data_IF_789864800705
#
_entry.id   IF_789864800705
#
_cell.length_a   1.000
_cell.length_b   1.000
_cell.length_c   1.000
_cell.angle_alpha   90.00
_cell.angle_beta   90.00
_cell.angle_gamma   90.00
#
_symmetry.space_group_name_H-M   'P 1'
#
loop_
_entity.id
_entity.type
_entity.pdbx_description
1 polymer ?
#
# COMPACT_ATOMS: atom_id res chain seq x y z
N UNK A 1 -64.66 24.11 -15.87
CA UNK A 1 -63.50 24.99 -16.25
C UNK A 1 -62.30 25.16 -15.34
N UNK A 2 -62.85 23.86 -14.28
CA UNK A 2 -61.66 23.96 -13.20
C UNK A 2 -60.65 22.66 -12.64
N UNK A 3 -60.72 21.26 -13.75
CA UNK A 3 -60.12 20.25 -13.66
C UNK A 3 -59.23 19.88 -14.33
N UNK A 4 -58.93 20.82 -15.55
CA UNK A 4 -57.91 20.49 -16.46
C UNK A 4 -56.49 21.45 -15.68
N UNK A 5 -56.48 22.24 -14.79
CA UNK A 5 -55.18 22.92 -14.46
C UNK A 5 -54.60 21.61 -13.34
N UNK A 6 -55.13 21.09 -12.66
CA UNK A 6 -54.49 20.39 -11.71
C UNK A 6 -53.97 18.98 -12.18
N UNK A 7 -54.08 18.43 -12.98
CA UNK A 7 -53.25 17.68 -13.56
C UNK A 7 -52.24 17.81 -14.64
N UNK A 8 -52.05 18.51 -15.37
CA UNK A 8 -50.71 19.60 -15.30
C UNK A 8 -49.51 19.73 -14.68
N UNK A 9 -50.19 19.75 -13.57
CA UNK A 9 -48.94 20.45 -11.99
C UNK A 9 -48.69 19.03 -11.62
N UNK A 10 -49.55 17.98 -11.37
CA UNK A 10 -48.65 16.51 -11.07
C UNK A 10 -48.01 15.90 -11.62
N UNK A 11 -47.86 15.79 -12.92
CA UNK A 11 -46.71 15.53 -13.77
C UNK A 11 -45.51 16.22 -14.45
N UNK A 12 -45.98 17.84 -14.22
CA UNK A 12 -44.43 18.21 -13.91
C UNK A 12 -43.41 18.11 -13.05
N UNK A 13 -44.17 17.92 -11.88
CA UNK A 13 -43.12 17.82 -10.58
C UNK A 13 -42.68 16.74 -10.14
N UNK A 14 -43.58 15.44 -11.07
CA UNK A 14 -42.66 14.14 -11.22
C UNK A 14 -41.85 13.77 -11.75
N UNK A 15 -41.92 14.76 -13.30
CA UNK A 15 -40.72 14.48 -14.12
C UNK A 15 -39.37 15.45 -13.40
N UNK A 16 -40.02 16.64 -12.82
CA UNK A 16 -38.59 16.92 -12.13
C UNK A 16 -37.96 16.88 -11.15
N UNK A 17 -38.55 15.54 -10.48
CA UNK A 17 -38.22 14.50 -9.52
C UNK A 17 -37.40 13.62 -9.82
N UNK A 18 -37.30 12.95 -11.28
CA UNK A 18 -36.84 11.86 -11.88
C UNK A 18 -35.55 12.25 -12.35
N UNK A 19 -35.91 13.77 -12.74
CA UNK A 19 -34.59 14.16 -13.49
C UNK A 19 -33.48 14.39 -12.23
N UNK A 20 -33.94 15.25 -11.52
CA UNK A 20 -33.26 15.45 -10.38
C UNK A 20 -32.33 13.81 -9.82
N UNK A 21 -32.97 12.88 -9.47
CA UNK A 21 -32.74 11.49 -9.04
C UNK A 21 -31.68 10.68 -9.97
N UNK A 22 -31.98 11.38 -11.51
CA UNK A 22 -31.06 10.89 -12.37
C UNK A 22 -29.59 11.32 -12.33
N UNK A 23 -29.28 12.78 -11.66
CA UNK A 23 -28.01 13.37 -11.50
C UNK A 23 -27.37 12.98 -10.34
N UNK A 24 -27.58 12.13 -9.28
CA UNK A 24 -27.00 11.68 -8.04
C UNK A 24 -26.51 10.39 -8.41
N UNK A 25 -26.93 9.90 -9.67
CA UNK A 25 -25.42 8.36 -10.02
C UNK A 25 -24.51 9.02 -10.69
N UNK A 26 -23.75 9.88 -10.33
CA UNK A 26 -22.70 10.25 -10.90
C UNK A 26 -21.44 9.40 -10.01
N UNK A 27 -20.55 8.84 -10.94
CA UNK A 27 -19.02 8.64 -10.49
C UNK A 27 -18.84 7.71 -9.25
N UNK A 28 -19.19 6.85 -8.89
CA UNK A 28 -17.87 6.36 -7.74
C UNK A 28 -16.87 5.53 -8.71
N UNK A 29 -15.99 6.23 -9.51
CA UNK A 29 -15.13 6.50 -9.87
C UNK A 29 -14.27 6.45 -8.65
N UNK A 30 -13.30 5.34 -8.00
CA UNK A 30 -12.46 5.31 -6.90
C UNK A 30 -11.50 6.51 -7.23
N UNK A 31 -11.74 7.14 -6.68
CA UNK A 31 -10.35 8.58 -6.42
C UNK A 31 -8.68 7.93 -6.21
N UNK A 32 -8.56 6.77 -7.14
CA UNK A 32 -7.47 5.97 -6.32
C UNK A 32 -6.21 6.86 -7.40
N UNK A 33 -5.29 7.65 -7.11
CA UNK A 33 -4.53 8.03 -8.25
C UNK A 33 -3.71 6.93 -8.98
N UNK A 34 -3.87 5.16 -8.69
CA UNK A 34 -3.25 4.16 -9.35
C UNK A 34 -4.18 2.82 -9.64
N UNK A 35 -3.64 1.88 -10.55
CA UNK A 35 -4.80 1.03 -10.85
C UNK A 35 -3.72 -0.54 -10.83
N UNK A 36 -4.23 -1.78 -10.58
CA UNK A 36 -3.33 -2.73 -10.81
C UNK A 36 -4.08 -3.28 -11.73
N UNK A 37 -2.68 -3.67 -12.72
CA UNK A 37 -2.25 -4.53 -13.65
C UNK A 37 -1.98 -5.73 -13.03
N UNK A 38 -2.50 -7.04 -13.47
CA UNK A 38 -2.92 -8.05 -13.56
C UNK A 38 -2.51 -8.79 -14.90
N UNK A 39 -1.42 -9.80 -14.46
CA UNK A 39 -1.17 -10.72 -16.07
C UNK A 39 -2.69 -11.65 -15.94
N UNK A 40 -2.80 -12.41 -17.30
CA UNK A 40 -4.25 -13.46 -17.16
C UNK A 40 -3.53 -14.53 -16.47
N UNK A 41 -4.60 -14.92 -14.94
CA UNK A 41 -4.34 -15.69 -14.55
C UNK A 41 -3.78 -15.69 -13.25
N UNK A 42 -3.48 -14.02 -12.67
CA UNK A 42 -2.62 -13.71 -11.67
C UNK A 42 -3.91 -12.70 -11.08
N UNK A 43 -5.26 -12.88 -11.72
CA UNK A 43 -5.81 -11.58 -10.57
C UNK A 43 -6.42 -12.25 -9.34
N UNK A 44 -6.71 -11.41 -8.29
CA UNK A 44 -7.31 -12.31 -7.09
C UNK A 44 -8.33 -13.38 -7.30
N UNK A 45 -9.25 -12.69 -8.29
CA UNK A 45 -10.21 -13.65 -8.21
C UNK A 45 -9.98 -15.14 -9.06
N UNK A 46 -8.49 -15.15 -9.61
CA UNK A 46 -8.51 -16.43 -9.99
C UNK A 46 -7.95 -17.31 -9.67
N UNK A 47 -8.13 -16.93 -7.94
CA UNK A 47 -7.35 -17.77 -6.91
C UNK A 47 -6.00 -17.75 -6.89
N UNK A 48 -5.28 -16.62 -7.70
CA UNK A 48 -3.51 -17.07 -7.64
C UNK A 48 -3.18 -16.23 -6.26
N UNK A 49 -2.58 -16.36 -5.48
CA UNK A 49 -2.15 -16.70 -4.10
C UNK A 49 -0.50 -16.09 -4.18
N UNK A 50 -0.73 -14.69 -5.42
CA UNK A 50 0.28 -13.86 -5.58
C UNK A 50 0.51 -12.83 -4.42
N UNK A 51 2.13 -12.63 -4.28
CA UNK A 51 2.16 -11.60 -2.86
C UNK A 51 2.31 -10.28 -3.40
N UNK A 52 2.29 -10.18 -4.78
CA UNK A 52 2.41 -8.64 -5.65
C UNK A 52 1.72 -8.43 -6.51
N UNK A 53 1.38 -7.82 -7.17
CA UNK A 53 0.92 -6.92 -8.50
C UNK A 53 2.00 -7.02 -9.61
N UNK A 54 1.56 -7.57 -10.98
CA UNK A 54 2.38 -8.10 -11.61
C UNK A 54 2.76 -6.28 -12.50
N UNK A 55 2.06 -5.30 -12.37
CA UNK A 55 2.74 -3.74 -12.74
C UNK A 55 1.33 -2.91 -11.77
N UNK A 56 1.80 -1.39 -11.36
CA UNK A 56 0.97 -0.83 -11.01
C UNK A 56 0.78 0.60 -11.77
N UNK A 57 -0.03 1.08 -12.30
CA UNK A 57 -0.06 2.58 -13.19
C UNK A 57 -0.88 3.93 -12.19
N UNK A 58 0.57 4.71 -12.43
CA UNK A 58 0.18 6.09 -11.62
C UNK A 58 -0.42 6.91 -12.54
N UNK A 59 -2.11 7.12 -12.01
CA UNK A 59 -2.69 8.05 -13.21
C UNK A 59 -2.62 9.53 -12.63
N UNK A 60 -2.30 9.78 -11.40
CA UNK A 60 -2.34 11.51 -11.15
C UNK A 60 -1.91 11.16 -9.31
N UNK A 61 -1.64 11.78 -8.61
CA UNK A 61 -1.48 12.16 -7.26
C UNK A 61 0.24 12.47 -7.17
N UNK A 62 0.42 12.57 -6.21
CA UNK A 62 1.82 13.03 -5.62
C UNK A 62 2.96 11.99 -5.23
N UNK A 63 3.99 11.37 -5.99
CA UNK A 63 5.28 10.61 -5.75
C UNK A 63 5.68 10.85 -4.59
N UNK A 64 5.60 10.01 -3.53
CA UNK A 64 6.70 9.96 -2.55
C UNK A 64 7.48 9.05 -2.15
N UNK A 65 8.82 9.04 -2.34
CA UNK A 65 9.79 8.27 -2.40
C UNK A 65 10.42 8.16 -0.79
N UNK A 66 10.46 6.81 -0.18
CA UNK A 66 10.36 6.02 1.47
C UNK A 66 12.12 5.60 1.09
N UNK A 67 13.04 6.26 1.90
CA UNK A 67 14.49 5.79 2.37
C UNK A 67 14.54 4.43 2.38
N UNK A 68 15.39 3.55 2.13
CA UNK A 68 15.76 2.10 2.82
C UNK A 68 15.39 2.20 4.23
N UNK A 69 14.57 1.18 5.10
CA UNK A 69 14.51 1.21 6.20
C UNK A 69 14.58 -0.16 6.50
N UNK A 70 15.71 -0.54 7.88
CA UNK A 70 16.19 -1.52 8.72
C UNK A 70 15.05 -1.61 9.43
N UNK A 71 15.49 -2.74 10.15
CA UNK A 71 14.84 -3.10 11.55
C UNK A 71 15.29 -2.51 12.95
N UNK A 72 16.16 -1.58 12.68
CA UNK A 72 17.23 -0.77 14.04
C UNK A 72 16.32 0.78 14.21
N UNK A 73 16.19 0.76 15.43
CA UNK A 73 15.62 1.43 15.91
C UNK A 73 15.43 3.32 15.71
N UNK A 74 14.83 4.52 15.19
CA UNK A 74 15.11 5.82 14.82
C UNK A 74 15.46 6.66 15.78
N UNK A 75 15.91 7.44 16.46
CA UNK A 75 17.43 7.98 15.82
C UNK A 75 17.84 6.86 16.48
N UNK A 76 19.67 6.39 15.78
CA UNK A 76 20.36 5.39 16.59
C UNK A 76 21.86 6.34 15.85
N UNK A 77 23.09 6.00 16.70
CA UNK A 77 24.37 6.01 16.19
C UNK A 77 24.68 6.32 14.48
N UNK A 78 25.34 6.91 14.06
CA UNK A 78 26.05 7.43 12.71
C UNK A 78 27.67 7.62 13.08
N UNK A 79 28.42 6.86 12.99
CA UNK A 79 28.87 5.75 12.68
C UNK A 79 27.96 4.98 13.46
N UNK A 80 27.41 3.38 13.19
CA UNK A 80 26.74 2.63 13.72
C UNK A 80 27.28 2.01 14.87
N UNK A 81 27.31 2.28 16.01
CA UNK A 81 27.69 1.08 17.39
C UNK A 81 26.54 -0.13 17.18
N UNK A 82 27.00 -1.45 17.55
CA UNK A 82 26.59 -2.59 17.20
C UNK A 82 25.69 -2.75 18.74
N UNK A 83 26.10 -2.47 19.85
CA UNK A 83 26.03 -2.46 21.06
C UNK A 83 24.47 -1.93 21.28
N UNK A 84 24.64 -0.20 20.14
CA UNK A 84 22.96 -0.02 20.62
C UNK A 84 21.53 -1.04 20.03
N UNK A 85 21.70 -2.30 19.06
CA UNK A 85 21.16 -2.87 19.30
C UNK A 85 20.86 -4.01 20.06
N UNK A 86 21.26 -4.20 21.31
CA UNK A 86 22.06 -6.16 21.35
C UNK A 86 20.61 -6.02 22.78
N UNK A 87 19.35 -5.07 22.58
CA UNK A 87 18.29 -5.28 22.95
C UNK A 87 17.15 -6.04 22.44
N UNK A 88 17.41 -5.91 21.03
CA UNK A 88 16.77 -5.91 20.21
C UNK A 88 16.25 -8.04 20.13
N UNK A 89 15.04 -8.45 19.67
CA UNK A 89 14.65 -9.86 18.80
C UNK A 89 15.06 -9.37 17.63
N UNK A 90 16.47 -10.38 16.95
CA UNK A 90 16.77 -10.38 15.41
C UNK A 90 16.20 -11.31 14.96
N UNK A 91 14.67 -11.83 15.57
CA UNK A 91 14.26 -13.09 14.40
C UNK A 91 13.43 -12.42 13.26
N UNK A 92 13.45 -12.98 12.59
CA UNK A 92 12.70 -12.52 11.04
C UNK A 92 11.47 -11.81 10.75
N UNK A 93 10.70 -12.43 12.30
CA UNK A 93 9.32 -11.62 12.19
C UNK A 93 9.36 -10.00 13.15
N UNK A 94 10.04 -10.09 13.99
CA UNK A 94 10.19 -9.25 14.94
C UNK A 94 10.86 -8.08 14.11
N UNK A 95 11.83 -8.34 12.67
CA UNK A 95 12.66 -7.22 12.15
C UNK A 95 11.72 -6.66 11.50
N UNK A 96 11.05 -7.38 10.55
CA UNK A 96 9.72 -7.19 9.78
C UNK A 96 8.75 -6.41 10.33
N UNK A 97 8.65 -6.82 11.58
CA UNK A 97 7.39 -6.33 12.23
C UNK A 97 7.63 -4.39 12.34
N UNK A 98 9.32 -4.36 12.62
CA UNK A 98 9.95 -2.75 13.23
C UNK A 98 10.36 -2.21 11.81
N UNK A 99 10.48 -3.05 10.93
CA UNK A 99 10.38 -2.28 9.16
C UNK A 99 9.17 -2.12 8.76
N UNK A 100 8.12 -2.56 9.00
CA UNK A 100 6.76 -2.45 8.72
C UNK A 100 6.22 -0.89 8.75
N UNK A 101 6.57 -1.35 10.37
CA UNK A 101 6.34 0.51 11.36
C UNK A 101 6.95 1.56 11.32
N UNK A 102 8.18 1.21 10.88
CA UNK A 102 8.88 2.35 10.03
C UNK A 102 8.43 2.98 8.40
N UNK A 103 7.92 1.92 7.92
CA UNK A 103 7.18 2.59 6.81
C UNK A 103 6.13 3.15 7.03
N UNK A 104 5.40 2.54 7.97
CA UNK A 104 3.82 2.91 8.14
C UNK A 104 4.07 4.26 9.21
N UNK A 105 4.98 5.24 9.59
CA UNK A 105 5.14 5.87 10.23
C UNK A 105 5.33 7.10 9.55
N UNK A 106 6.70 6.76 7.82
CA UNK A 106 7.06 7.46 7.29
C UNK A 106 5.80 7.95 6.39
N UNK A 107 5.08 6.87 5.41
CA UNK A 107 3.95 7.22 4.58
C UNK A 107 3.30 8.01 5.38
N UNK A 108 2.71 7.69 6.97
CA UNK A 108 1.36 8.79 7.60
C UNK A 108 1.99 9.84 7.85
N UNK A 109 3.41 10.25 7.55
CA UNK A 109 3.86 11.53 8.34
C UNK A 109 4.02 12.46 6.92
N UNK A 110 3.78 11.79 5.47
CA UNK A 110 3.69 12.28 4.41
C UNK A 110 2.24 12.63 4.40
N UNK A 111 1.29 12.16 4.92
CA UNK A 111 -0.29 12.24 4.64
C UNK A 111 -0.94 11.26 4.15
N UNK A 112 -0.18 10.10 3.66
CA UNK A 112 -0.69 9.12 3.47
C UNK A 112 -0.53 7.37 4.23
N UNK A 113 -1.17 6.36 3.60
CA UNK A 113 -1.23 5.49 4.20
C UNK A 113 -1.07 4.34 3.89
N UNK A 114 -0.17 3.19 4.45
CA UNK A 114 0.41 1.74 3.80
C UNK A 114 0.07 1.58 2.03
N UNK A 115 -1.66 1.77 2.30
CA UNK A 115 -1.95 1.25 0.99
C UNK A 115 -2.26 2.38 -0.34
N UNK A 116 -0.90 3.40 -0.31
CA UNK A 116 -0.78 4.38 -0.75
C UNK A 116 0.63 4.13 -1.74
N UNK A 117 1.37 2.63 -0.80
CA UNK A 117 2.32 1.98 -1.25
C UNK A 117 2.23 1.31 -2.83
N UNK A 118 2.89 1.83 -3.65
CA UNK A 118 2.59 1.14 -5.08
C UNK A 118 3.96 0.20 -5.20
N UNK A 119 5.04 0.68 -4.81
CA UNK A 119 6.09 -0.49 -4.81
C UNK A 119 7.15 -0.19 -3.87
N UNK A 120 7.37 -2.17 -3.57
CA UNK A 120 8.50 -1.91 -2.86
C UNK A 120 10.02 -2.64 -3.30
N UNK A 121 10.78 -2.39 -2.93
CA UNK A 121 12.47 -3.17 -3.01
C UNK A 121 12.41 -3.77 -1.92
N UNK A 122 12.40 -4.90 -1.66
CA UNK A 122 13.05 -5.91 -0.42
C UNK A 122 14.73 -6.42 -0.74
N UNK A 123 15.44 -6.28 -0.06
CA UNK A 123 16.76 -6.36 0.54
C UNK A 123 16.88 -6.90 1.43
N UNK A 124 17.24 -8.42 1.29
CA UNK A 124 16.97 -9.72 1.89
C UNK A 124 18.35 -10.66 1.95
N UNK A 125 18.86 -10.48 3.46
CA UNK A 125 19.86 -11.80 3.85
C UNK A 125 19.14 -13.15 3.91
N UNK A 126 19.95 -14.12 3.20
CA UNK A 126 19.24 -15.55 3.15
C UNK A 126 18.04 -15.89 3.27
N UNK A 127 17.79 -15.29 1.84
CA UNK A 127 16.51 -15.49 1.24
C UNK A 127 16.03 -16.97 1.37
N UNK A 128 16.38 -18.30 1.28
CA UNK A 128 15.68 -19.15 1.69
C UNK A 128 15.12 -19.45 3.04
N UNK A 129 15.77 -18.55 3.79
CA UNK A 129 15.84 -18.57 5.34
C UNK A 129 14.61 -18.28 5.95
N UNK A 130 14.10 -16.51 5.51
CA UNK A 130 14.02 -15.59 5.91
C UNK A 130 12.72 -15.06 5.51
N UNK A 131 12.49 -15.22 4.25
CA UNK A 131 11.60 -15.13 2.48
C UNK A 131 10.05 -15.17 3.54
N UNK A 132 9.87 -16.44 3.79
CA UNK A 132 8.55 -16.90 4.62
C UNK A 132 7.61 -16.16 5.20
N UNK A 133 8.90 -16.20 6.80
CA UNK A 133 8.20 -15.44 7.91
C UNK A 133 8.51 -14.08 7.70
N UNK A 134 9.21 -13.36 6.48
CA UNK A 134 9.08 -12.01 5.98
C UNK A 134 7.83 -11.87 5.19
N UNK A 135 7.00 -12.49 4.60
CA UNK A 135 6.02 -12.52 3.82
C UNK A 135 4.71 -12.41 4.73
N UNK A 136 4.79 -13.86 5.60
CA UNK A 136 3.84 -13.63 6.18
C UNK A 136 2.95 -12.57 7.31
N UNK A 137 4.21 -11.67 7.64
CA UNK A 137 4.33 -10.34 8.53
C UNK A 137 3.91 -9.37 7.50
N UNK A 138 4.53 -9.03 6.56
CA UNK A 138 4.43 -8.05 5.15
C UNK A 138 2.43 -8.24 4.80
N UNK A 139 2.28 -9.47 4.61
CA UNK A 139 1.10 -9.68 4.14
C UNK A 139 0.53 -9.37 5.18
N UNK A 140 -0.08 -9.40 6.55
CA UNK A 140 -0.65 -8.66 7.69
C UNK A 140 -1.08 -7.34 7.16
N UNK A 141 0.28 -6.36 7.00
CA UNK A 141 0.85 -5.06 6.58
C UNK A 141 -0.12 -4.40 5.32
N UNK A 142 -0.14 -5.42 4.63
CA UNK A 142 -0.92 -4.76 3.61
C UNK A 142 -2.58 -5.61 3.34
N UNK A 143 -2.68 -6.54 4.27
CA UNK A 143 -4.35 -6.87 4.25
C UNK A 143 -4.87 -7.41 2.91
N UNK A 144 -6.10 -7.79 2.64
CA UNK A 144 -6.41 -9.01 1.72
C UNK A 144 -6.62 -7.93 0.38
N UNK A 145 -6.34 -6.81 0.26
CA UNK A 145 -6.98 -6.35 -1.58
C UNK A 145 -5.90 -5.11 -1.71
N UNK A 146 -4.83 -5.60 -0.94
CA UNK A 146 -3.82 -4.28 -1.25
C UNK A 146 -2.50 -5.27 -1.49
N UNK A 147 -1.56 -5.24 -2.90
CA UNK A 147 -0.16 -5.85 -3.32
C UNK A 147 0.37 -4.58 -3.98
N UNK A 148 1.94 -3.83 -3.37
CA UNK A 148 2.43 -3.51 -4.10
C UNK A 148 3.32 -3.94 -5.19
N UNK A 149 3.64 -3.71 -6.55
CA UNK A 149 4.29 -4.32 -7.02
C UNK A 149 5.68 -3.85 -6.24
N UNK A 150 6.34 -5.57 -6.47
CA UNK A 150 7.14 -6.06 -5.47
C UNK A 150 8.69 -6.95 -6.05
N UNK A 151 9.69 -6.41 -5.23
CA UNK A 151 10.62 -7.13 -6.21
C UNK A 151 11.40 -7.27 -5.11
N UNK A 152 12.20 -8.42 -4.52
CA UNK A 152 12.88 -9.19 -3.53
C UNK A 152 14.76 -9.49 -4.24
N UNK A 153 15.47 -9.02 -3.38
CA UNK A 153 16.75 -9.14 -4.01
C UNK A 153 17.69 -9.87 -2.55
N UNK A 154 18.28 -11.01 -3.00
CA UNK A 154 19.36 -11.35 -2.12
C UNK A 154 20.85 -10.53 -1.43
N UNK A 155 20.71 -10.23 -1.00
CA UNK A 155 22.05 -9.52 -0.62
C UNK A 155 23.28 -10.10 0.64
N UNK A 156 24.05 -10.04 0.28
CA UNK A 156 25.27 -10.71 2.05
C UNK A 156 25.08 -10.29 2.93
N UNK A 157 25.27 -8.69 2.92
CA UNK A 157 24.75 -7.91 4.29
C UNK A 157 24.19 -6.47 4.46
N UNK A 158 23.56 -6.20 4.92
CA UNK A 158 22.87 -4.81 5.44
C UNK A 158 24.00 -3.79 5.70
N UNK A 159 24.13 -2.66 5.52
CA UNK A 159 25.09 -1.75 5.84
C UNK A 159 25.21 -1.41 7.45
N UNK A 160 24.14 -1.29 8.11
CA UNK A 160 23.50 -1.22 9.66
C UNK A 160 24.46 -2.15 10.55
N UNK A 161 23.95 -3.30 10.18
CA UNK A 161 24.51 -4.24 11.31
C UNK A 161 24.55 -5.49 10.82
N UNK A 162 25.29 -6.63 11.03
CA UNK A 162 25.28 -7.48 10.47
C UNK A 162 24.01 -8.79 10.89
N UNK A 163 23.47 -8.59 11.75
CA UNK A 163 22.37 -9.23 12.29
C UNK A 163 21.00 -8.82 11.90
N UNK A 164 20.50 -7.59 11.05
CA UNK A 164 19.96 -6.97 10.12
C UNK A 164 19.60 -7.93 9.01
N UNK A 165 18.41 -8.66 8.90
CA UNK A 165 18.00 -9.75 7.44
C UNK A 165 17.51 -8.72 6.55
N UNK A 166 16.86 -7.98 6.54
CA UNK A 166 15.89 -7.03 6.09
C UNK A 166 15.96 -5.43 5.80
N UNK A 167 16.01 -5.03 4.81
CA UNK A 167 15.82 -3.93 4.54
C UNK A 167 14.79 -3.38 3.15
N UNK A 168 14.01 -2.29 3.14
CA UNK A 168 13.11 -2.45 2.53
C UNK A 168 12.76 -0.75 2.16
N UNK A 169 12.60 -0.63 0.92
CA UNK A 169 12.52 0.95 0.24
C UNK A 169 10.91 0.86 -0.22
N UNK A 170 10.28 1.77 -0.67
CA UNK A 170 9.11 2.08 -0.68
C UNK A 170 8.93 3.57 -1.97
N UNK A 171 7.68 3.36 -2.64
CA UNK A 171 7.59 4.42 -3.19
C UNK A 171 6.06 4.28 -3.32
N UNK A 172 5.52 5.62 -2.59
CA UNK A 172 3.85 5.72 -2.50
C UNK A 172 3.41 6.45 -3.40
N UNK A 173 2.12 6.88 -4.00
CA UNK A 173 1.68 7.87 -4.58
C UNK A 173 0.05 8.06 -3.65
N UNK A 174 0.07 9.63 -3.47
CA UNK A 174 -1.13 9.90 -2.26
C UNK A 174 -1.75 10.98 -3.61
N UNK A 175 -3.24 10.77 -3.43
CA UNK A 175 -4.50 11.89 -3.64
C UNK A 175 -4.12 13.30 -3.63
N UNK A 176 -4.26 13.83 -4.78
CA UNK A 176 -3.97 15.16 -4.93
C UNK A 176 -4.97 15.95 -3.09
#
# INVERSE_FOLDING_TARGET
MYLVDLYKSHHMRAVIFIMLAAMLTGCSGTDQPFEYIHLPGTEPSAGANMPFTSAIQVRSGNIVFLSGTVGAPSPHSHPHIPSEFDHLDFSPEAQTIRVMESIKAAVEAAGGQLTDIVRVTRFVRNVGENQDAINRVMNRYWGPSHRPASTTVEIVRLATDPRFILEVEAIAVLPN
#
